data_IF_991629056239
#
_entry.id   IF_991629056239
#
_cell.length_a   1.000
_cell.length_b   1.000
_cell.length_c   1.000
_cell.angle_alpha   90.00
_cell.angle_beta   90.00
_cell.angle_gamma   90.00
#
_symmetry.space_group_name_H-M   'P 1'
#
loop_
_entity.id
_entity.type
_entity.pdbx_description
1 polymer ?
#
# COMPACT_ATOMS: atom_id res chain seq x y z
N UNK A 1 -8.37 -12.96 -10.10
CA UNK A 1 -7.65 -12.16 -9.66
C UNK A 1 -7.69 -10.38 -10.37
N UNK A 2 -7.88 -9.59 -10.33
CA UNK A 2 -8.23 -8.67 -10.58
C UNK A 2 -7.10 -7.56 -10.58
N UNK A 3 -5.88 -7.11 -11.32
CA UNK A 3 -4.95 -6.59 -11.22
C UNK A 3 -4.50 -5.42 -12.49
N UNK A 4 -5.42 -4.11 -12.08
CA UNK A 4 -5.66 -3.17 -13.01
C UNK A 4 -4.95 -2.03 -12.15
N UNK A 5 -4.62 -0.60 -12.99
CA UNK A 5 -4.21 0.58 -12.78
C UNK A 5 -5.48 0.69 -11.84
N UNK A 6 -4.58 1.77 -10.87
CA UNK A 6 -5.80 2.67 -10.45
C UNK A 6 -5.15 3.80 -9.85
N UNK A 7 -4.94 4.87 -10.70
CA UNK A 7 -4.22 5.82 -11.02
C UNK A 7 -5.04 6.99 -9.91
N UNK A 8 -4.39 8.18 -9.86
CA UNK A 8 -4.73 9.31 -8.86
C UNK A 8 -5.23 9.96 -9.94
N UNK A 9 -6.64 10.59 -9.07
CA UNK A 9 -7.57 11.50 -9.78
C UNK A 9 -6.56 12.69 -9.52
N UNK A 10 -7.11 14.11 -10.00
CA UNK A 10 -6.47 15.28 -9.64
C UNK A 10 -6.58 16.31 -8.08
N UNK A 11 -7.72 15.20 -7.41
CA UNK A 11 -8.12 16.19 -6.28
C UNK A 11 -7.09 15.14 -4.82
N UNK A 12 -6.29 13.90 -5.29
CA UNK A 12 -5.42 13.06 -5.10
C UNK A 12 -6.29 11.44 -4.70
N UNK A 13 -7.45 11.63 -5.01
CA UNK A 13 -8.13 10.33 -4.91
C UNK A 13 -7.55 9.12 -5.60
N UNK A 14 -7.90 7.83 -5.47
CA UNK A 14 -7.53 6.58 -5.92
C UNK A 14 -9.00 5.75 -7.05
N UNK A 15 -8.73 6.59 -8.27
CA UNK A 15 -9.92 6.59 -9.18
C UNK A 15 -9.62 4.83 -9.57
N UNK A 16 -11.03 3.96 -9.37
CA UNK A 16 -11.15 2.99 -9.07
C UNK A 16 -12.13 2.26 -10.71
N UNK A 17 -12.20 2.77 -11.78
CA UNK A 17 -13.12 3.05 -12.61
C UNK A 17 -12.78 2.15 -13.94
N UNK A 18 -11.29 1.46 -13.47
CA UNK A 18 -11.28 0.26 -14.12
C UNK A 18 -11.59 -0.96 -13.50
N UNK A 19 -11.19 -1.16 -12.39
CA UNK A 19 -11.35 -2.10 -11.52
C UNK A 19 -13.41 -2.45 -11.76
N UNK A 20 -13.48 -1.22 -11.19
CA UNK A 20 -15.41 -1.33 -11.75
C UNK A 20 -15.64 -1.62 -13.09
N UNK A 21 -15.28 -1.75 -14.26
CA UNK A 21 -15.33 -1.93 -15.47
C UNK A 21 -15.64 -3.29 -15.31
N UNK A 22 -14.56 -3.99 -15.06
CA UNK A 22 -14.08 -5.43 -14.62
C UNK A 22 -15.54 -5.97 -14.04
N UNK A 23 -16.05 -5.69 -12.65
CA UNK A 23 -16.63 -6.01 -12.13
C UNK A 23 -18.35 -5.88 -12.87
N UNK A 24 -18.47 -4.83 -13.92
CA UNK A 24 -19.41 -5.11 -14.56
C UNK A 24 -19.68 -6.05 -15.37
N UNK A 25 -18.93 -6.26 -16.37
CA UNK A 25 -18.67 -7.60 -17.14
C UNK A 25 -18.52 -8.76 -16.16
N UNK A 26 -17.86 -8.74 -15.16
CA UNK A 26 -18.32 -9.98 -14.39
C UNK A 26 -19.78 -10.23 -13.72
N UNK A 27 -20.76 -9.18 -13.51
CA UNK A 27 -21.41 -8.72 -12.92
C UNK A 27 -22.67 -9.74 -14.11
N UNK A 28 -22.38 -9.03 -15.23
CA UNK A 28 -23.43 -9.23 -16.83
C UNK A 28 -22.72 -10.60 -16.95
N UNK A 29 -21.76 -11.46 -17.11
CA UNK A 29 -21.76 -12.62 -17.19
C UNK A 29 -22.13 -13.58 -16.21
N UNK A 30 -22.47 -13.35 -14.99
CA UNK A 30 -23.11 -14.16 -13.86
C UNK A 30 -21.55 -14.88 -13.61
N UNK A 31 -20.69 -14.34 -13.52
CA UNK A 31 -19.93 -15.29 -12.91
C UNK A 31 -19.80 -15.61 -11.78
N UNK A 32 -19.67 -16.80 -10.93
CA UNK A 32 -19.82 -17.51 -10.31
C UNK A 32 -18.91 -17.72 -9.02
N UNK A 33 -17.66 -17.83 -9.49
CA UNK A 33 -16.42 -18.06 -8.80
C UNK A 33 -15.88 -16.50 -7.76
N UNK A 34 -14.96 -16.49 -7.06
CA UNK A 34 -14.48 -16.42 -6.16
C UNK A 34 -13.44 -14.89 -7.03
N UNK A 35 -13.94 -13.66 -6.76
CA UNK A 35 -13.01 -12.42 -7.17
C UNK A 35 -12.00 -12.21 -6.69
N UNK A 36 -10.99 -11.81 -6.47
CA UNK A 36 -10.00 -11.61 -5.77
C UNK A 36 -9.62 -10.18 -6.20
N UNK A 37 -9.54 -8.90 -5.68
CA UNK A 37 -9.14 -7.45 -6.40
C UNK A 37 -7.34 -7.24 -5.33
N UNK A 38 -6.41 -7.31 -5.78
CA UNK A 38 -4.99 -6.81 -6.40
C UNK A 38 -5.26 -5.60 -6.17
N UNK A 39 -5.55 -5.14 -6.97
CA UNK A 39 -5.17 -3.84 -7.70
C UNK A 39 -5.46 -2.71 -6.36
N UNK A 40 -4.49 -1.82 -5.40
CA UNK A 40 -4.82 -1.24 -4.52
C UNK A 40 -5.85 -0.15 -4.86
N UNK A 41 -6.71 0.06 -3.70
CA UNK A 41 -8.24 0.46 -3.39
C UNK A 41 -8.17 1.31 -2.30
N UNK A 42 -8.63 2.40 -2.47
CA UNK A 42 -9.09 3.01 -0.73
C UNK A 42 -10.09 1.98 -0.07
N UNK A 43 -9.47 2.23 1.41
CA UNK A 43 -10.32 1.49 2.57
C UNK A 43 -11.46 2.16 2.47
N UNK A 44 -12.48 0.53 2.35
CA UNK A 44 -14.10 0.16 2.27
C UNK A 44 -14.39 0.61 1.21
N UNK A 45 -13.83 0.03 -0.02
CA UNK A 45 -14.08 0.07 -1.56
C UNK A 45 -14.78 -1.37 -1.86
N UNK A 46 -14.39 -2.39 -1.00
CA UNK A 46 -14.35 -3.69 -1.35
C UNK A 46 -15.76 -3.96 -1.04
N UNK A 47 -16.43 -3.49 0.34
CA UNK A 47 -17.35 -3.48 0.58
C UNK A 47 -18.73 -2.66 -0.13
N UNK A 48 -18.03 -1.28 -0.51
CA UNK A 48 -19.10 -0.36 -1.96
C UNK A 48 -19.18 -1.77 -2.72
N UNK A 49 -18.37 -2.11 -3.25
CA UNK A 49 -18.56 -2.93 -4.46
C UNK A 49 -19.56 -4.36 -4.52
N UNK A 50 -19.35 -5.02 -3.29
CA UNK A 50 -19.92 -6.33 -2.86
C UNK A 50 -21.37 -5.58 -2.63
N UNK A 51 -21.88 -4.40 -2.70
CA UNK A 51 -23.09 -4.29 -2.25
C UNK A 51 -23.84 -3.74 -3.36
N UNK A 52 -22.91 -2.97 -4.63
CA UNK A 52 -23.11 -2.75 -5.71
C UNK A 52 -23.59 -3.70 -6.66
N UNK A 53 -22.32 -5.06 -6.49
CA UNK A 53 -22.51 -6.33 -7.22
C UNK A 53 -22.93 -7.32 -6.09
N UNK A 54 -23.77 -7.61 -6.20
CA UNK A 54 -24.16 -8.83 -4.64
C UNK A 54 -24.39 -9.97 -5.09
N UNK A 55 -24.32 -10.20 -6.77
CA UNK A 55 -24.00 -11.46 -7.44
C UNK A 55 -22.35 -11.84 -7.60
N UNK A 56 -21.73 -11.49 -7.10
CA UNK A 56 -20.51 -11.50 -7.03
C UNK A 56 -19.59 -11.82 -5.84
N UNK A 57 -18.81 -12.91 -5.45
CA UNK A 57 -17.96 -13.18 -4.24
C UNK A 57 -16.48 -12.48 -4.42
N UNK A 58 -16.38 -10.86 -4.12
CA UNK A 58 -15.34 -9.90 -4.03
C UNK A 58 -14.49 -9.90 -2.74
N UNK A 59 -13.39 -10.17 -3.00
CA UNK A 59 -12.52 -10.26 -1.54
C UNK A 59 -11.86 -9.27 -2.00
N UNK A 60 -10.52 -9.06 -0.98
CA UNK A 60 -9.17 -8.00 -1.06
C UNK A 60 -7.91 -8.65 -0.93
N UNK A 61 -6.74 -9.16 -1.91
CA UNK A 61 -5.46 -9.32 -1.34
C UNK A 61 -4.57 -8.45 -1.95
N UNK A 62 -4.04 -7.89 -1.15
CA UNK A 62 -2.87 -6.68 -1.14
C UNK A 62 -1.79 -7.07 -1.98
N UNK A 63 -1.45 -6.42 -2.66
CA UNK A 63 0.29 -7.18 -2.91
C UNK A 63 1.29 -6.45 -2.30
N UNK A 64 2.11 -6.74 -1.66
CA UNK A 64 3.57 -5.91 -1.16
C UNK A 64 4.89 -6.28 -1.51
N UNK A 65 4.90 -6.78 -2.99
CA UNK A 65 6.17 -6.29 -3.88
C UNK A 65 6.62 -4.93 -4.29
N UNK A 66 7.89 -5.18 -4.26
CA UNK A 66 8.15 -3.95 -5.17
C UNK A 66 8.51 -4.05 -6.64
N UNK A 67 8.05 -2.93 -6.92
CA UNK A 67 7.98 -3.56 -8.91
C UNK A 67 9.24 -3.61 -9.54
N UNK A 68 10.52 -3.56 -9.00
CA UNK A 68 11.46 -3.41 -9.55
C UNK A 68 12.37 -5.20 -9.16
N UNK A 69 11.69 -5.35 -8.42
CA UNK A 69 12.02 -6.57 -7.55
C UNK A 69 11.06 -7.92 -7.74
N UNK A 70 10.00 -7.82 -8.10
CA UNK A 70 8.78 -8.46 -7.59
C UNK A 70 8.93 -9.76 -8.08
N UNK A 71 9.97 -10.48 -9.00
CA UNK A 71 9.98 -11.37 -9.03
C UNK A 71 10.71 -12.23 -7.80
N UNK A 72 11.43 -11.36 -7.59
CA UNK A 72 12.65 -12.02 -6.74
C UNK A 72 12.30 -12.12 -4.95
N UNK A 73 10.90 -10.60 -5.21
CA UNK A 73 10.24 -10.76 -3.63
C UNK A 73 9.45 -11.87 -3.26
N UNK A 74 8.61 -12.00 -4.72
CA UNK A 74 7.50 -13.48 -4.33
C UNK A 74 7.90 -14.81 -4.36
N UNK A 75 9.27 -14.59 -4.95
CA UNK A 75 9.98 -16.14 -4.74
C UNK A 75 10.63 -16.24 -3.13
N UNK A 76 11.14 -15.34 -2.86
CA UNK A 76 12.48 -15.46 -1.67
C UNK A 76 11.86 -14.23 -0.58
N UNK A 77 11.09 -13.29 -0.96
CA UNK A 77 10.89 -12.21 0.36
C UNK A 77 9.13 -12.15 0.22
N UNK A 78 8.44 -13.34 0.35
CA UNK A 78 7.43 -13.22 0.36
C UNK A 78 6.61 -13.65 1.69
N UNK A 79 7.00 -13.03 2.74
CA UNK A 79 6.76 -13.05 3.94
C UNK A 79 5.23 -12.83 4.75
N UNK A 80 4.14 -12.89 3.49
CA UNK A 80 2.97 -12.42 4.81
C UNK A 80 2.01 -12.16 2.91
N UNK A 81 1.06 -13.19 3.42
CA UNK A 81 -0.25 -13.40 2.31
C UNK A 81 -1.14 -12.93 3.62
N UNK A 82 -2.04 -11.88 2.79
CA UNK A 82 -3.25 -10.98 3.71
C UNK A 82 -4.41 -11.03 2.92
N UNK A 83 -5.18 -11.86 3.43
CA UNK A 83 -6.37 -12.24 2.65
C UNK A 83 -7.68 -11.64 3.30
N UNK A 84 -8.11 -11.01 2.94
CA UNK A 84 -9.69 -9.94 2.84
C UNK A 84 -10.73 -10.31 2.39
N UNK A 85 -11.59 -11.61 3.12
CA UNK A 85 -12.42 -12.56 2.78
C UNK A 85 -12.90 -13.13 4.30
N UNK A 86 -14.49 -13.12 4.14
CA UNK A 86 -14.86 -13.64 5.39
C UNK A 86 -15.42 -15.01 4.45
N UNK A 87 -15.42 -15.04 3.47
CA UNK A 87 -15.55 -16.60 2.65
C UNK A 87 -14.53 -17.61 2.56
N UNK A 88 -14.38 -18.75 3.82
CA UNK A 88 -13.97 -20.27 3.64
C UNK A 88 -13.34 -20.43 2.56
N UNK A 89 -14.11 -20.74 1.41
CA UNK A 89 -13.90 -21.21 -0.07
C UNK A 89 -12.80 -20.27 -0.47
N UNK A 90 -13.28 -18.99 -0.83
CA UNK A 90 -12.15 -18.16 -1.30
C UNK A 90 -10.73 -18.03 -0.58
N UNK A 91 -11.07 -17.85 0.69
CA UNK A 91 -9.36 -18.14 1.36
C UNK A 91 -8.93 -19.11 1.40
N UNK A 92 -9.41 -20.72 1.03
CA UNK A 92 -8.67 -22.06 0.93
C UNK A 92 -7.86 -21.73 -0.81
N UNK A 93 -9.14 -21.63 -1.91
CA UNK A 93 -8.45 -20.59 -3.24
C UNK A 93 -7.07 -19.94 -3.26
N UNK A 94 -7.31 -18.72 -2.44
CA UNK A 94 -5.83 -18.07 -2.28
C UNK A 94 -4.98 -18.68 -1.72
N UNK A 95 -5.06 -19.17 -0.68
CA UNK A 95 -3.96 -20.05 0.37
C UNK A 95 -3.31 -20.80 -1.20
N UNK A 96 -4.05 -21.95 -1.79
CA UNK A 96 -3.92 -23.15 -3.05
C UNK A 96 -3.26 -22.64 -4.04
N UNK A 97 -3.48 -21.33 -4.28
CA UNK A 97 -2.85 -20.45 -5.75
C UNK A 97 -1.48 -20.16 -5.14
N UNK A 98 -0.98 -19.21 -3.99
CA UNK A 98 -0.35 -18.98 -3.42
C UNK A 98 1.08 -20.18 -3.12
N UNK A 99 0.38 -21.29 -2.62
CA UNK A 99 1.15 -22.48 -2.52
C UNK A 99 2.10 -22.37 -1.14
N UNK A 100 2.94 -22.54 -1.03
CA UNK A 100 4.02 -22.60 0.08
C UNK A 100 4.74 -21.24 0.21
N UNK A 101 5.03 -20.65 -0.78
CA UNK A 101 5.46 -19.39 -0.87
C UNK A 101 5.42 -18.44 -0.08
N UNK A 102 4.51 -17.77 0.88
CA UNK A 102 4.34 -17.15 1.74
C UNK A 102 4.64 -17.66 3.18
N UNK A 103 5.87 -16.77 4.03
CA UNK A 103 5.70 -18.15 5.48
C UNK A 103 4.32 -17.51 6.28
N UNK A 104 3.79 -16.59 6.27
CA UNK A 104 2.54 -16.15 7.01
C UNK A 104 1.67 -15.75 6.15
N UNK A 105 -0.20 -16.50 6.75
CA UNK A 105 -0.92 -16.14 6.27
C UNK A 105 -2.09 -15.25 7.16
N UNK A 106 -2.38 -14.09 7.17
CA UNK A 106 -3.45 -13.65 7.92
C UNK A 106 -4.45 -12.92 7.26
N UNK A 107 -5.51 -13.84 7.59
CA UNK A 107 -7.29 -13.75 6.91
C UNK A 107 -7.75 -12.72 7.83
N UNK A 108 -8.45 -11.62 7.11
CA UNK A 108 -8.94 -10.42 7.99
C UNK A 108 -10.58 -9.97 7.09
N UNK A 109 -10.79 -9.14 7.54
CA UNK A 109 -12.06 -8.20 6.99
C UNK A 109 -11.09 -7.89 5.43
N UNK A 110 -12.21 -7.28 4.64
CA UNK A 110 -11.66 -6.61 3.12
C UNK A 110 -10.96 -5.69 3.72
N UNK A 111 -11.73 -4.52 4.74
CA UNK A 111 -11.61 -2.87 4.84
C UNK A 111 -10.21 -3.47 5.74
N UNK A 112 -10.45 -4.17 6.52
CA UNK A 112 -8.77 -4.33 7.46
C UNK A 112 -7.27 -4.62 6.50
N UNK A 113 -7.57 -5.48 5.28
CA UNK A 113 -6.49 -5.84 4.72
C UNK A 113 -6.23 -4.68 3.85
N UNK A 114 -7.29 -3.63 3.25
CA UNK A 114 -6.86 -2.66 2.50
C UNK A 114 -6.32 -1.45 3.49
N UNK A 115 -6.50 -1.76 4.80
CA UNK A 115 -5.82 -0.69 5.45
C UNK A 115 -4.34 -0.99 5.85
N UNK A 116 -4.07 -2.81 5.97
CA UNK A 116 -3.50 -2.71 5.93
C UNK A 116 -2.04 -2.32 4.86
N UNK A 117 -2.64 -2.91 3.22
CA UNK A 117 -1.79 -1.70 2.33
C UNK A 117 -1.34 -0.79 2.63
N UNK A 118 -2.37 -0.02 2.81
CA UNK A 118 -1.93 1.84 2.98
C UNK A 118 -1.23 1.99 4.17
N UNK A 119 -1.25 0.71 5.52
CA UNK A 119 -0.60 1.47 6.67
C UNK A 119 1.05 0.88 6.01
N UNK A 120 1.17 -0.13 5.24
CA UNK A 120 2.54 -0.46 4.88
C UNK A 120 3.25 0.46 4.15
N UNK A 121 2.18 1.41 3.19
CA UNK A 121 3.11 2.39 1.94
C UNK A 121 3.30 3.44 2.87
N UNK A 122 2.25 4.35 3.13
CA UNK A 122 2.37 5.67 4.11
C UNK A 122 3.45 5.62 4.89
N UNK A 123 3.85 3.89 5.95
CA UNK A 123 5.00 4.06 6.76
C UNK A 123 6.04 4.01 6.23
N UNK A 124 6.04 3.48 4.86
CA UNK A 124 7.62 3.70 4.44
C UNK A 124 7.49 5.25 3.49
N UNK A 125 7.06 5.50 3.07
CA UNK A 125 6.40 7.13 2.95
C UNK A 125 7.06 7.92 3.78
N UNK A 126 7.12 7.74 4.98
CA UNK A 126 6.81 8.32 6.38
C UNK A 126 8.89 8.28 6.79
N UNK A 127 8.91 7.10 6.43
CA UNK A 127 10.55 7.20 6.93
C UNK A 127 11.42 7.44 5.69
N UNK A 128 10.75 7.63 4.73
CA UNK A 128 11.94 8.69 3.44
C UNK A 128 11.95 9.68 4.23
N UNK A 129 10.45 10.55 4.21
CA UNK A 129 10.47 12.01 4.51
C UNK A 129 11.06 12.21 5.76
N UNK A 130 10.80 11.48 6.93
CA UNK A 130 12.07 11.71 7.93
C UNK A 130 13.52 11.48 7.87
N UNK A 131 13.57 10.67 7.36
CA UNK A 131 15.00 10.46 6.89
C UNK A 131 15.60 11.61 6.37
N UNK A 132 14.81 12.47 4.94
CA UNK A 132 15.30 13.88 4.75
C UNK A 132 15.16 15.03 5.07
N UNK A 133 14.25 14.73 6.00
CA UNK A 133 14.13 16.38 7.11
C UNK A 133 15.50 16.01 7.94
N UNK A 134 15.78 14.81 8.33
CA UNK A 134 17.15 14.60 9.40
C UNK A 134 18.48 15.15 8.63
N UNK A 135 18.66 14.48 7.14
CA UNK A 135 19.85 14.83 6.57
C UNK A 135 20.02 16.34 6.13
N UNK A 136 18.83 16.62 5.91
CA UNK A 136 18.90 18.22 5.92
C UNK A 136 19.20 19.19 7.15
N UNK A 137 18.44 18.76 7.81
CA UNK A 137 19.11 19.12 9.23
C UNK A 137 20.30 18.65 9.65
N UNK A 138 21.29 17.82 9.55
CA UNK A 138 22.70 17.27 9.80
C UNK A 138 23.63 18.38 8.99
N UNK A 139 22.89 18.58 7.51
CA UNK A 139 23.31 19.27 6.42
C UNK A 139 23.91 21.08 6.95
N UNK A 140 22.54 21.73 7.41
CA UNK A 140 22.45 22.77 8.19
C UNK A 140 23.56 22.88 9.56
N UNK A 141 23.13 21.63 10.06
CA UNK A 141 24.45 21.77 11.11
C UNK A 141 26.21 21.17 11.03
N UNK A 142 26.26 21.31 9.63
CA UNK A 142 28.17 20.45 9.55
C UNK A 142 27.79 19.54 10.19
N UNK A 143 26.50 18.43 10.02
CA UNK A 143 26.97 16.82 11.23
C UNK A 143 26.72 15.88 9.74
N UNK A 144 27.60 14.75 10.01
CA UNK A 144 27.30 13.53 8.91
C UNK A 144 26.09 12.87 9.04
N UNK A 145 24.71 12.92 8.46
CA UNK A 145 23.67 12.00 8.67
C UNK A 145 24.20 10.80 8.43
N UNK A 146 24.86 10.37 8.17
CA UNK A 146 24.84 8.61 7.47
C UNK A 146 25.18 8.15 9.37
N UNK A 147 26.28 8.49 9.51
CA UNK A 147 26.93 8.36 11.45
C UNK A 147 25.78 8.85 12.74
N UNK A 148 24.81 9.36 12.37
CA UNK A 148 23.87 9.81 13.05
C UNK A 148 22.90 8.71 13.09
N UNK A 149 22.54 8.27 11.41
CA UNK A 149 21.39 6.89 10.91
C UNK A 149 22.33 5.97 11.57
N UNK A 150 23.48 5.39 11.46
CA UNK A 150 23.74 4.14 11.69
C UNK A 150 24.01 3.79 13.36
N UNK A 151 24.22 5.18 14.10
CA UNK A 151 24.12 4.62 15.65
C UNK A 151 22.75 4.73 15.75
N UNK A 152 21.63 5.14 15.04
CA UNK A 152 20.45 4.87 15.47
C UNK A 152 19.97 3.29 15.30
N UNK A 153 20.82 2.84 13.78
CA UNK A 153 20.41 1.58 13.71
C UNK A 153 21.24 0.92 14.63
N UNK A 154 22.44 0.62 15.31
CA UNK A 154 23.42 0.30 16.42
C UNK A 154 21.74 -0.16 17.38
N UNK A 155 21.56 0.89 17.72
CA UNK A 155 20.66 0.92 19.34
C UNK A 155 19.37 0.07 18.59
N UNK A 156 18.95 -0.40 17.80
CA UNK A 156 18.27 -1.94 17.47
C UNK A 156 16.88 -1.09 17.88
N UNK A 157 16.41 -0.38 17.26
CA UNK A 157 15.20 1.00 17.21
C UNK A 157 14.86 0.27 15.58
N UNK A 158 15.41 -0.76 14.64
CA UNK A 158 14.66 -0.80 13.06
C UNK A 158 15.71 -1.34 12.10
N UNK A 159 15.16 -1.56 10.98
CA UNK A 159 15.92 -2.67 9.70
C UNK A 159 16.82 -1.41 8.94
N UNK A 160 16.60 -0.26 9.20
CA UNK A 160 17.16 0.76 8.09
C UNK A 160 16.67 1.00 6.99
N UNK A 161 15.92 0.15 6.34
CA UNK A 161 15.22 0.24 5.50
C UNK A 161 14.24 1.78 5.33
N UNK A 162 14.82 2.61 3.91
CA UNK A 162 13.69 3.56 3.59
C UNK A 162 14.78 4.38 4.72
N UNK A 163 15.83 4.15 5.71
CA UNK A 163 16.38 5.39 6.27
C UNK A 163 17.49 5.62 5.81
N UNK A 164 17.65 5.30 4.00
CA UNK A 164 18.85 5.85 3.49
C UNK A 164 18.59 6.95 2.55
N UNK A 165 19.24 8.00 2.73
CA UNK A 165 18.62 9.19 1.70
C UNK A 165 19.78 9.17 0.81
N UNK A 166 18.70 9.30 -0.76
CA UNK A 166 19.36 9.31 -1.81
C UNK A 166 19.15 10.80 -2.80
N UNK A 167 20.88 11.16 -2.39
CA UNK A 167 21.27 12.65 -2.61
C UNK A 167 20.70 13.05 -3.89
N UNK A 168 20.54 12.13 -5.18
CA UNK A 168 19.87 12.43 -6.28
C UNK A 168 18.76 12.42 -6.64
N UNK A 169 17.93 12.04 -5.81
CA UNK A 169 16.38 11.74 -6.07
C UNK A 169 15.72 12.79 -5.14
N UNK A 170 16.43 12.86 -3.81
CA UNK A 170 15.52 13.17 -2.55
C UNK A 170 14.08 12.51 -2.04
N UNK A 171 13.01 12.90 -2.14
CA UNK A 171 12.24 12.19 -1.49
C UNK A 171 11.43 11.16 -1.71
N UNK A 172 10.69 10.52 -1.63
CA UNK A 172 9.96 9.44 -1.95
C UNK A 172 9.57 9.50 -3.47
N UNK A 173 9.41 8.29 -4.06
CA UNK A 173 9.00 8.35 -5.42
C UNK A 173 8.51 7.28 -6.17
N UNK A 174 8.49 6.90 -7.53
CA UNK A 174 7.47 5.67 -7.86
C UNK A 174 6.35 6.18 -8.07
N UNK A 175 5.49 4.62 -8.48
CA UNK A 175 3.99 4.72 -8.75
C UNK A 175 3.36 4.79 -7.45
N UNK A 176 3.95 3.77 -6.56
CA UNK A 176 2.83 3.61 -5.37
C UNK A 176 2.85 4.39 -4.30
N UNK A 177 4.37 4.75 -3.58
CA UNK A 177 4.13 6.03 -2.37
C UNK A 177 3.67 7.37 -2.54
N UNK A 178 4.05 7.81 -3.85
CA UNK A 178 2.98 9.34 -3.71
C UNK A 178 1.58 8.66 -4.15
N UNK A 179 0.86 7.91 -4.89
CA UNK A 179 -0.20 7.80 -5.48
C UNK A 179 -1.36 6.99 -3.50
N UNK A 180 -0.65 6.12 -2.76
CA UNK A 180 -1.23 5.69 -1.94
C UNK A 180 -1.33 6.76 -1.03
N UNK A 181 -0.06 7.25 -0.47
CA UNK A 181 0.24 8.52 0.45
C UNK A 181 -1.10 9.87 0.37
N UNK A 182 -1.13 10.15 -1.12
CA UNK A 182 -2.72 11.34 -1.64
C UNK A 182 -3.76 10.56 -1.08
N UNK A 183 -4.20 9.30 -1.59
CA UNK A 183 -5.65 8.75 -1.44
C UNK A 183 -5.97 8.57 -0.10
N UNK A 184 -4.23 8.41 0.70
CA UNK A 184 -4.82 8.18 2.38
C UNK A 184 -5.01 9.34 2.96
N UNK A 185 -4.13 10.68 2.76
CA UNK A 185 -4.47 12.33 2.95
C UNK A 185 -5.92 12.54 2.46
N UNK A 186 -6.09 12.11 1.12
CA UNK A 186 -7.76 12.52 0.97
C UNK A 186 -8.94 11.66 1.86
N UNK A 187 -8.47 10.48 2.07
CA UNK A 187 -9.65 9.47 2.75
C UNK A 187 -9.85 10.10 3.80
N UNK A 188 -8.96 10.77 4.86
CA UNK A 188 -9.05 10.86 6.48
C UNK A 188 -9.60 12.40 6.22
N UNK A 189 -9.49 13.27 4.98
CA UNK A 189 -10.09 14.42 4.85
C UNK A 189 -11.52 14.12 4.87
N UNK A 190 -11.57 13.27 3.73
CA UNK A 190 -13.54 12.98 3.55
C UNK A 190 -14.22 12.68 4.22
N UNK A 191 -13.17 11.88 5.85
CA UNK A 191 -13.98 10.75 7.15
C UNK A 191 -13.83 12.03 7.95
N UNK A 192 -13.48 13.64 7.30
CA UNK A 192 -13.22 14.84 8.74
C UNK A 192 -12.31 14.31 9.96
N UNK A 193 -11.77 13.91 9.83
CA UNK A 193 -10.60 12.98 10.95
C UNK A 193 -9.76 14.30 11.59
N UNK A 194 -9.40 14.46 12.77
CA UNK A 194 -8.63 15.68 13.42
C UNK A 194 -7.39 15.32 13.06
N UNK A 195 -6.47 14.99 11.81
CA UNK A 195 -5.02 14.45 11.99
C UNK A 195 -4.66 15.52 10.51
N UNK A 196 -3.57 15.74 10.32
CA UNK A 196 -2.40 16.35 9.49
C UNK A 196 -1.31 15.58 9.11
N UNK A 197 -0.94 14.20 9.93
CA UNK A 197 0.65 13.69 9.71
C UNK A 197 0.32 13.17 8.34
N UNK A 198 -0.52 12.44 7.10
CA UNK A 198 -0.23 12.05 5.94
C UNK A 198 -0.44 13.33 5.37
N UNK A 199 -1.00 14.51 5.30
CA UNK A 199 -1.02 15.67 4.33
C UNK A 199 0.62 16.07 4.41
N UNK A 200 1.08 16.22 5.83
CA UNK A 200 2.35 16.58 6.25
C UNK A 200 3.03 15.69 5.32
N UNK A 201 3.30 14.29 5.38
CA UNK A 201 4.47 13.32 4.82
C UNK A 201 4.09 13.56 3.12
N UNK A 202 3.26 14.16 2.63
CA UNK A 202 3.01 14.00 1.28
C UNK A 202 3.72 16.14 0.95
N UNK A 203 3.24 17.08 1.56
CA UNK A 203 3.48 18.16 1.80
C UNK A 203 5.17 18.51 1.62
N UNK A 204 5.82 17.61 2.71
CA UNK A 204 7.23 17.70 3.09
C UNK A 204 8.26 16.88 2.01
N UNK A 205 7.63 15.73 1.37
CA UNK A 205 8.05 15.26 0.33
C UNK A 205 8.27 16.33 -0.82
N UNK A 206 7.26 16.87 -1.16
CA UNK A 206 7.20 17.66 -2.26
C UNK A 206 8.13 18.83 -2.20
N UNK A 207 8.74 18.87 -0.86
CA UNK A 207 9.95 19.95 -0.78
C UNK A 207 11.59 19.03 -1.14
N UNK A 208 11.42 18.05 -0.99
CA UNK A 208 12.82 17.53 -1.14
C UNK A 208 13.03 16.40 -2.59
N UNK A 209 11.97 16.81 -3.76
CA UNK A 209 12.16 16.46 -4.94
C UNK A 209 12.53 17.30 -5.91
#
# INVERSE_FOLDING_TARGET
>A
YICVPTPSSEDGSCNTDIVESVLIELSELNYDGSVCIKSTIVPGTTQKFRQQFNNLNISFVPEFLREKTAVEDFLYNNNVLVIGSDDDETISLVKESHGVLPTHTVTMTPTEAELTKYFSNTYKAMRVTFANAFYNLCQTMGSDYDKVRDAFLFHGVGDGHYLKVNKQYGGFGGTCLPKDSKALAKLVDDLGLPMDIFKVIVSDNDKFT
#
